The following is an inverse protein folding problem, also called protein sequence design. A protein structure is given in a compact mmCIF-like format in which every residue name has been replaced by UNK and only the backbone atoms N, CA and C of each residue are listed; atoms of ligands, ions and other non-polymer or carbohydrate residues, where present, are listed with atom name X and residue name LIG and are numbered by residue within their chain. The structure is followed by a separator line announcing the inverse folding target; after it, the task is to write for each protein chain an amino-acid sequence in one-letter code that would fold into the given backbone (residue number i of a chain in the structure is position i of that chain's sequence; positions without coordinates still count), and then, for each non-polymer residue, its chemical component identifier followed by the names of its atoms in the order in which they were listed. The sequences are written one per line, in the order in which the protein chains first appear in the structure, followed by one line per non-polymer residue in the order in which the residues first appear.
data_IF_081715650547
#
_entry.id   IF_081715650547
#
_cell.length_a   1.000
_cell.length_b   1.000
_cell.length_c   1.000
_cell.angle_alpha   90.00
_cell.angle_beta   90.00
_cell.angle_gamma   90.00
#
_symmetry.space_group_name_H-M   'P 1'
#
loop_
_entity.id
_entity.type
_entity.pdbx_description
1 polymer ?
#
# COMPACT_ATOMS: atom_id res chain seq x y z
N UNK A 1 10.75 25.08 -2.89
CA UNK A 1 10.04 23.25 -2.90
C UNK A 1 9.48 23.43 -3.65
N UNK A 2 9.28 22.44 -4.31
CA UNK A 2 8.34 21.75 -5.80
C UNK A 2 7.02 21.14 -5.10
N UNK A 3 6.12 20.84 -5.41
CA UNK A 3 5.08 19.99 -4.95
C UNK A 3 5.70 18.38 -4.97
N UNK A 4 5.98 18.12 -6.07
CA UNK A 4 6.93 16.48 -6.17
C UNK A 4 7.86 16.50 -5.00
N UNK A 5 8.49 17.71 -4.81
CA UNK A 5 9.42 17.03 -3.80
C UNK A 5 8.58 17.10 -2.21
N UNK A 6 7.60 17.12 -2.00
CA UNK A 6 6.93 17.38 -0.90
C UNK A 6 5.72 16.05 -1.04
N UNK A 7 4.91 15.71 -2.22
CA UNK A 7 4.02 15.08 -2.16
C UNK A 7 4.44 13.99 -2.83
N UNK A 8 5.62 13.55 -3.81
CA UNK A 8 5.95 12.82 -4.36
C UNK A 8 6.23 11.48 -4.33
N UNK A 9 5.42 10.22 -4.92
CA UNK A 9 5.72 8.97 -4.64
C UNK A 9 7.44 8.71 -3.89
N UNK A 10 7.30 8.61 -2.71
CA UNK A 10 9.49 8.21 -2.87
C UNK A 10 8.57 6.39 -1.61
N UNK A 11 9.48 5.99 -1.49
CA UNK A 11 9.89 4.81 -0.65
C UNK A 11 9.74 5.12 0.49
N UNK A 12 9.02 4.82 1.30
CA UNK A 12 8.81 5.20 2.89
C UNK A 12 8.71 3.62 3.70
N UNK A 13 9.44 3.68 4.86
CA UNK A 13 9.46 2.12 5.79
C UNK A 13 8.43 2.31 6.40
N UNK A 14 7.79 0.96 6.40
CA UNK A 14 6.31 0.34 7.53
C UNK A 14 6.88 -0.37 8.07
N UNK A 15 6.79 -0.41 9.31
CA UNK A 15 6.54 -1.61 10.59
C UNK A 15 5.39 -2.17 10.24
N UNK A 16 5.68 -3.51 10.92
CA UNK A 16 4.46 -4.49 11.39
C UNK A 16 5.04 -5.52 12.00
N UNK A 17 3.80 -6.17 12.90
CA UNK A 17 4.25 -7.31 13.79
C UNK A 17 3.35 -8.67 13.10
N UNK A 18 4.05 -9.33 12.80
CA UNK A 18 3.53 -10.85 12.62
C UNK A 18 4.12 -12.08 13.38
N UNK A 19 3.22 -12.72 14.08
CA UNK A 19 3.38 -14.25 15.09
C UNK A 19 4.87 -13.78 15.86
N UNK A 20 4.77 -12.48 16.63
CA UNK A 20 5.11 -12.12 17.78
C UNK A 20 6.34 -11.08 17.08
N UNK A 21 6.98 -11.14 15.98
CA UNK A 21 8.00 -10.64 15.43
C UNK A 21 7.04 -9.00 15.05
N UNK A 22 8.45 -8.11 14.72
CA UNK A 22 8.52 -7.09 13.96
C UNK A 22 9.39 -7.26 12.67
N UNK A 23 8.23 -6.46 11.28
CA UNK A 23 8.89 -6.44 10.26
C UNK A 23 9.70 -5.08 9.87
N UNK A 24 10.13 -4.98 8.93
CA UNK A 24 9.98 -3.65 8.18
C UNK A 24 10.08 -4.00 6.60
N UNK A 25 9.21 -2.90 5.89
CA UNK A 25 9.15 -2.94 4.46
C UNK A 25 9.11 -1.50 4.09
N UNK A 26 9.16 -1.43 2.77
CA UNK A 26 9.21 -0.24 1.86
C UNK A 26 7.93 -0.17 1.14
N UNK A 27 7.24 1.06 1.05
CA UNK A 27 6.53 0.96 -0.13
C UNK A 27 6.11 2.50 -0.34
N UNK A 28 5.63 2.74 -1.49
CA UNK A 28 5.38 4.21 -2.34
C UNK A 28 3.92 3.87 -1.52
N UNK A 29 2.94 4.88 -1.36
CA UNK A 29 1.70 5.43 -1.28
C UNK A 29 0.96 5.31 -2.97
N UNK A 30 0.02 5.15 -2.42
CA UNK A 30 -1.38 4.48 -3.70
C UNK A 30 -1.21 5.40 -4.17
N UNK A 31 -1.11 5.79 -6.04
CA UNK A 31 -0.80 7.05 -6.83
C UNK A 31 -2.22 6.83 -7.19
N UNK A 32 -2.28 8.20 -7.64
CA UNK A 32 -3.70 8.54 -8.33
C UNK A 32 -4.39 7.52 -9.08
N UNK A 33 -2.94 7.21 -10.22
CA UNK A 33 -3.65 6.23 -11.13
C UNK A 33 -3.80 4.99 -10.48
N UNK A 34 -3.48 4.40 -9.89
CA UNK A 34 -3.63 3.10 -9.72
C UNK A 34 -4.99 2.73 -8.59
N UNK A 35 -4.99 3.98 -8.02
CA UNK A 35 -6.66 4.13 -6.65
C UNK A 35 -7.76 4.29 -8.26
N UNK A 36 -7.47 4.97 -8.97
CA UNK A 36 -8.14 4.65 -9.99
C UNK A 36 -8.74 3.52 -10.41
N UNK A 37 -7.89 2.77 -10.99
CA UNK A 37 -7.64 1.25 -11.42
C UNK A 37 -8.19 0.34 -10.18
N UNK A 38 -8.15 0.86 -8.82
CA UNK A 38 -8.18 -0.80 -8.04
C UNK A 38 -9.76 0.12 -7.79
N UNK A 39 -10.71 1.02 -8.08
CA UNK A 39 -11.83 1.03 -7.94
C UNK A 39 -12.82 0.96 -9.22
N UNK A 40 -11.96 0.84 -10.38
CA UNK A 40 -12.45 0.66 -11.61
C UNK A 40 -12.81 -1.00 -11.79
N UNK A 41 -11.74 -1.32 -11.97
CA UNK A 41 -11.14 -2.60 -12.74
C UNK A 41 -10.66 -4.06 -11.99
N UNK A 42 -10.86 -3.61 -10.43
CA UNK A 42 -10.31 -4.74 -9.55
C UNK A 42 -11.51 -4.74 -8.32
N UNK A 43 -11.92 -6.14 -7.81
CA UNK A 43 -12.45 -6.81 -7.41
C UNK A 43 -11.73 -6.70 -5.64
N UNK A 44 -12.77 -6.73 -4.80
CA UNK A 44 -12.05 -6.59 -3.63
C UNK A 44 -10.67 -7.15 -3.08
N UNK A 45 -10.93 -8.42 -3.59
CA UNK A 45 -10.00 -8.98 -3.46
C UNK A 45 -8.78 -9.61 -4.00
N UNK A 46 -9.14 -8.89 -5.57
CA UNK A 46 -7.44 -8.47 -6.25
C UNK A 46 -6.84 -7.63 -5.82
N UNK A 47 -7.68 -6.34 -5.61
CA UNK A 47 -7.33 -4.86 -4.81
C UNK A 47 -6.17 -4.82 -4.23
N UNK A 48 -6.40 -6.12 -3.08
CA UNK A 48 -5.09 -6.30 -1.84
C UNK A 48 -3.85 -6.65 -3.36
N UNK A 49 -4.08 -7.63 -4.21
CA UNK A 49 -2.70 -7.94 -4.74
C UNK A 49 -2.16 -6.94 -5.30
N UNK A 50 -3.17 -6.14 -5.94
CA UNK A 50 -2.78 -4.98 -6.97
C UNK A 50 -1.92 -3.78 -6.22
N UNK A 51 -2.11 -3.42 -5.01
CA UNK A 51 -1.79 -2.32 -4.06
C UNK A 51 -0.54 -3.05 -3.92
N UNK A 52 0.04 -4.31 -3.35
CA UNK A 52 1.31 -4.84 -2.69
C UNK A 52 2.20 -4.79 -4.51
N UNK A 53 1.89 -4.89 -5.91
CA UNK A 53 2.15 -5.52 -7.04
C UNK A 53 2.90 -3.94 -7.22
N UNK A 54 2.26 -2.86 -7.08
CA UNK A 54 2.92 -1.29 -7.50
C UNK A 54 3.48 -0.73 -6.55
N UNK A 55 3.01 -0.95 -5.05
CA UNK A 55 3.46 0.03 -3.90
C UNK A 55 4.64 -0.58 -2.95
N UNK A 56 4.69 -2.03 -3.12
CA UNK A 56 5.97 -2.62 -2.36
C UNK A 56 6.64 -2.40 -3.05
N UNK A 57 7.84 -1.88 -2.42
CA UNK A 57 9.17 -1.68 -3.17
C UNK A 57 10.38 -2.10 -2.25
N UNK A 58 11.54 -1.99 -2.88
CA UNK A 58 13.02 -1.89 -2.17
C UNK A 58 13.77 -0.43 -1.81
N UNK A 59 14.56 -0.20 -1.23
CA UNK A 59 14.67 1.44 -0.29
C UNK A 59 15.08 2.19 -1.21
N UNK A 60 15.10 1.38 -2.42
CA UNK A 60 15.47 2.68 -3.83
C UNK A 60 14.49 2.44 -4.72
N UNK A 61 13.70 2.30 -4.20
CA UNK A 61 12.12 2.25 -5.09
C UNK A 61 11.74 1.16 -5.90
N UNK A 62 12.79 0.44 -6.44
CA UNK A 62 12.17 -0.48 -7.04
C UNK A 62 11.28 -1.78 -6.99
N UNK A 63 10.63 -2.09 -7.97
CA UNK A 63 9.56 -3.31 -7.25
C UNK A 63 10.32 -4.36 -6.61
N UNK A 64 9.44 -4.88 -6.13
CA UNK A 64 9.63 -6.24 -5.72
C UNK A 64 9.25 -7.59 -6.15
N UNK A 65 8.25 -7.24 -6.78
CA UNK A 65 7.63 -7.67 -8.30
C UNK A 65 7.72 -7.21 -9.40
N UNK A 66 7.96 -7.99 -10.16
CA UNK A 66 8.23 -7.36 -11.17
C UNK A 66 6.67 -6.98 -12.30
N UNK A 67 7.07 -5.57 -13.09
CA UNK A 67 6.08 -4.94 -13.67
C UNK A 67 5.39 -6.66 -15.06
N UNK A 68 6.00 -7.70 -15.19
CA UNK A 68 5.68 -8.74 -16.26
C UNK A 68 4.64 -9.77 -15.38
N UNK A 69 5.04 -9.60 -13.31
CA UNK A 69 4.61 -10.55 -12.66
C UNK A 69 2.98 -10.34 -12.49
N UNK A 70 2.57 -11.39 -12.84
CA UNK A 70 1.01 -12.00 -12.62
C UNK A 70 0.24 -11.45 -11.28
N UNK A 71 -0.77 -11.22 -10.57
CA UNK A 71 -1.42 -10.95 -9.48
C UNK A 71 -1.29 -11.62 -8.93
N UNK A 72 -2.23 -12.83 -9.58
CA UNK A 72 -2.26 -14.62 -9.37
C UNK A 72 -1.23 -15.19 -8.45
N UNK A 73 0.44 -14.67 -9.71
CA UNK A 73 1.07 -15.27 -8.66
C UNK A 73 1.92 -14.66 -7.45
N UNK A 74 1.45 -13.47 -7.40
CA UNK A 74 2.08 -12.63 -5.51
C UNK A 74 1.22 -14.03 -4.96
N UNK A 75 -0.14 -14.00 -5.00
CA UNK A 75 -1.04 -14.80 -4.21
C UNK A 75 -0.61 -15.89 -3.79
N UNK A 76 0.15 -16.95 -4.77
CA UNK A 76 0.51 -17.70 -4.59
C UNK A 76 2.22 -17.90 -3.98
N UNK A 77 2.38 -16.55 -4.12
CA UNK A 77 3.81 -16.46 -3.08
C UNK A 77 3.73 -16.30 -1.79
N UNK A 78 2.83 -15.77 -1.01
CA UNK A 78 3.10 -15.17 -0.04
C UNK A 78 1.29 -15.29 0.44
N UNK A 79 2.02 -15.54 2.14
CA UNK A 79 0.60 -15.90 3.27
C UNK A 79 -0.83 -14.94 3.29
N UNK A 80 -1.88 -15.83 3.39
CA UNK A 80 -3.09 -14.60 3.27
C UNK A 80 -3.02 -13.39 4.35
N UNK A 81 -2.41 -13.86 5.35
CA UNK A 81 -2.42 -13.05 6.07
C UNK A 81 -1.14 -11.66 6.22
N UNK A 82 0.05 -11.96 5.55
CA UNK A 82 0.55 -11.39 5.23
C UNK A 82 0.05 -9.82 4.15
N UNK A 83 -0.60 -10.40 3.04
CA UNK A 83 -1.11 -9.40 2.10
C UNK A 83 -1.75 -8.76 2.77
N UNK A 84 -3.04 -9.41 3.79
CA UNK A 84 -4.04 -8.30 4.24
C UNK A 84 -2.82 -7.51 4.79
N UNK A 85 -2.03 -7.72 5.76
CA UNK A 85 -1.78 -6.56 6.42
C UNK A 85 -1.05 -5.88 5.88
N UNK A 86 0.30 -6.05 4.88
CA UNK A 86 0.62 -5.52 4.03
C UNK A 86 -0.05 -4.20 3.38
N UNK A 87 -1.36 -4.71 2.52
CA UNK A 87 -2.21 -3.66 1.86
C UNK A 87 -2.67 -2.97 2.92
N UNK A 88 -3.15 -3.59 4.17
CA UNK A 88 -3.78 -2.55 5.21
C UNK A 88 -2.83 -1.41 5.28
N UNK A 89 -1.65 -1.92 5.51
CA UNK A 89 -0.40 -0.74 6.13
C UNK A 89 -0.50 0.41 4.84
N UNK A 90 0.25 -0.07 3.62
CA UNK A 90 0.11 0.65 2.51
C UNK A 90 -1.12 1.57 2.01
N UNK A 91 -2.49 1.14 2.54
CA UNK A 91 -3.35 1.63 1.74
C UNK A 91 -3.57 2.88 3.43
N UNK A 92 -3.39 2.49 4.83
CA UNK A 92 -3.31 3.30 6.12
C UNK A 92 -2.17 4.59 5.48
N UNK A 93 -1.12 4.61 4.86
CA UNK A 93 -0.35 5.50 4.62
C UNK A 93 -0.70 6.38 3.38
N UNK A 94 -1.37 5.96 2.31
CA UNK A 94 -2.00 6.44 1.59
C UNK A 94 -3.18 7.36 0.91
N UNK A 95 -4.07 7.36 2.26
CA UNK A 95 -4.93 7.81 1.57
C UNK A 95 -5.40 9.11 2.63
N UNK A 96 -6.48 9.86 2.52
CA UNK A 96 -6.83 10.86 3.44
C UNK A 96 -7.58 10.20 4.56
N UNK A 97 -7.13 9.51 4.86
CA UNK A 97 -8.17 8.19 5.89
C UNK A 97 -7.21 9.20 7.09
N UNK A 98 -6.14 9.55 7.13
CA UNK A 98 -5.87 10.65 8.58
C UNK A 98 -6.89 11.31 8.72
N UNK A 99 -7.22 12.41 7.74
CA UNK A 99 -7.81 13.62 7.57
C UNK A 99 -9.68 12.94 7.95
N UNK A 100 -10.25 11.58 7.37
CA UNK A 100 -11.39 11.54 7.67
C UNK A 100 -11.34 11.21 9.10
N UNK A 101 -10.56 10.89 9.81
CA UNK A 101 -10.18 10.26 11.05
C UNK A 101 -10.32 11.19 12.16
N UNK A 102 -9.87 12.41 11.74
CA UNK A 102 -9.53 13.84 12.78
C UNK A 102 -11.01 14.42 12.28
N UNK A 103 -11.93 14.24 10.84
CA UNK A 103 -13.04 14.86 11.02
C UNK A 103 -13.81 14.02 11.92
N UNK A 104 -14.00 12.92 12.19
CA UNK A 104 -15.10 12.01 12.74
C UNK A 104 -14.65 12.27 14.01
N UNK A 105 -13.12 12.46 14.66
CA UNK A 105 -13.13 12.95 15.89
C UNK A 105 -13.62 14.24 16.49
N UNK A 106 -13.93 15.42 15.35
CA UNK A 106 -14.77 16.50 15.43
C UNK A 106 -16.09 16.38 15.77
N UNK A 107 -16.36 15.08 14.86
CA UNK A 107 -18.11 15.37 15.04
C UNK A 107 -18.16 14.27 16.16
N UNK A 108 -17.74 13.33 16.21
CA UNK A 108 -17.82 12.70 17.46
C UNK A 108 -18.14 13.25 18.92
N UNK A 109 -17.84 14.35 19.19
CA UNK A 109 -17.37 14.86 20.39
C UNK A 109 -18.33 16.00 20.73
#
# INVERSE_FOLDING_TARGET
MSILDKYGLKPKVVKFELDGETHEFYAKKISFNLALAISQQFNEEVRQLAIIKYCLCEEDGAMVFSEDCDLAEIGDQLPYELIALLSTEIAKMSGPKARTEDVKKKQGS
#
